data_IF_782281566607
#
_entry.id   IF_782281566607
#
_cell.length_a   1.000
_cell.length_b   1.000
_cell.length_c   1.000
_cell.angle_alpha   90.00
_cell.angle_beta   90.00
_cell.angle_gamma   90.00
#
_symmetry.space_group_name_H-M   'P 1'
#
loop_
_entity.id
_entity.type
_entity.pdbx_description
1 polymer ?
#
# COMPACT_ATOMS: atom_id res chain seq x y z
N UNK A 1 8.04 20.24 7.45
CA UNK A 1 8.22 19.23 6.67
C UNK A 1 7.65 17.91 7.60
N UNK A 2 6.68 17.52 7.03
CA UNK A 2 6.11 16.21 7.41
C UNK A 2 6.04 15.19 6.39
N UNK A 3 6.83 14.18 6.39
CA UNK A 3 6.69 12.49 5.59
C UNK A 3 5.66 11.66 6.20
N UNK A 4 4.58 11.75 5.48
CA UNK A 4 3.37 10.46 5.39
C UNK A 4 3.84 9.05 4.77
N UNK A 5 3.80 8.11 5.58
CA UNK A 5 4.39 6.77 5.21
C UNK A 5 3.04 6.48 3.82
N UNK A 6 3.33 5.33 3.08
CA UNK A 6 2.19 5.12 1.96
C UNK A 6 0.79 4.01 3.18
N UNK A 7 1.00 4.08 4.00
CA UNK A 7 0.30 2.76 4.63
C UNK A 7 0.14 1.05 4.29
N UNK A 8 1.10 1.25 3.37
CA UNK A 8 1.69 0.00 2.74
C UNK A 8 1.71 -1.36 3.41
N UNK A 9 2.76 -1.08 4.33
CA UNK A 9 3.10 -1.75 5.85
C UNK A 9 1.97 -2.09 6.91
N UNK A 10 1.20 -0.77 7.40
CA UNK A 10 -0.32 -1.24 8.08
C UNK A 10 -1.07 -2.49 7.53
N UNK A 11 -1.54 -2.00 6.49
CA UNK A 11 -2.51 -2.99 5.60
C UNK A 11 -1.94 -3.99 5.45
N UNK A 12 -0.71 -4.40 5.30
CA UNK A 12 0.48 -5.66 5.61
C UNK A 12 0.68 -6.42 6.58
N UNK A 13 0.34 -5.76 8.14
CA UNK A 13 0.23 -6.04 9.30
C UNK A 13 -0.97 -6.80 9.93
N UNK A 14 -2.23 -6.65 9.27
CA UNK A 14 -3.63 -6.70 9.08
C UNK A 14 -4.06 -8.14 8.71
N UNK A 15 -2.75 -8.66 8.67
CA UNK A 15 -2.96 -10.36 7.34
C UNK A 15 -4.39 -11.00 7.41
N UNK A 16 -5.47 -11.02 8.18
CA UNK A 16 -6.53 -12.15 7.92
C UNK A 16 -7.69 -11.36 6.87
N UNK A 17 -7.91 -9.87 7.21
CA UNK A 17 -8.75 -8.68 6.62
C UNK A 17 -8.19 -8.34 5.28
N UNK A 18 -7.26 -8.66 4.26
CA UNK A 18 -6.87 -7.90 3.36
C UNK A 18 -6.63 -8.67 2.20
N UNK A 19 -6.93 -8.54 1.15
CA UNK A 19 -6.94 -9.03 -0.79
C UNK A 19 -6.01 -7.46 -1.05
N UNK A 20 -5.19 -8.52 -1.70
CA UNK A 20 -4.26 -7.58 -2.83
C UNK A 20 -4.49 -8.07 -3.91
N UNK A 21 -4.37 -7.12 -4.78
CA UNK A 21 -4.74 -6.98 -6.59
C UNK A 21 -3.67 -6.03 -6.98
N UNK A 22 -3.57 -6.39 -8.77
CA UNK A 22 -3.01 -5.62 -9.33
C UNK A 22 -3.45 -4.16 -9.02
N UNK A 23 -4.75 -3.56 -9.37
CA UNK A 23 -5.35 -2.50 -8.86
C UNK A 23 -4.78 -1.66 -7.34
N UNK A 24 -4.80 -2.38 -6.21
CA UNK A 24 -4.78 -1.74 -4.89
C UNK A 24 -5.45 -2.85 -4.24
N UNK A 25 -5.49 -2.64 -2.86
CA UNK A 25 -5.46 -3.18 -1.73
C UNK A 25 -6.96 -3.43 -0.94
N UNK A 26 -7.89 -4.04 -0.97
CA UNK A 26 -8.81 -3.98 -0.11
C UNK A 26 -8.82 -4.31 1.67
N UNK A 27 -8.96 -4.13 2.54
CA UNK A 27 -8.86 -4.49 3.20
C UNK A 27 -10.05 -4.00 4.68
N UNK A 28 -10.30 -4.69 5.79
CA UNK A 28 -11.30 -4.39 6.49
C UNK A 28 -10.83 -3.61 7.53
N UNK A 29 -11.52 -1.80 8.44
CA UNK A 29 -10.68 -1.43 9.43
C UNK A 29 -11.13 -2.08 10.85
N UNK A 30 -9.79 -2.38 11.33
CA UNK A 30 -10.06 -3.16 12.49
C UNK A 30 -11.02 -2.24 13.76
N UNK A 31 -11.14 -1.20 13.68
CA UNK A 31 -12.03 -0.39 14.52
C UNK A 31 -13.42 -0.43 14.36
N UNK A 32 -14.18 -0.96 13.24
CA UNK A 32 -15.40 -0.93 13.03
C UNK A 32 -15.71 -2.06 11.95
N UNK A 33 -14.88 -2.69 11.65
CA UNK A 33 -15.00 -3.56 10.38
C UNK A 33 -15.68 -3.22 8.93
N UNK A 34 -15.79 -2.00 9.31
CA UNK A 34 -15.88 -1.16 7.31
C UNK A 34 -15.27 -1.92 6.54
N UNK A 35 -15.24 -2.04 5.30
CA UNK A 35 -14.14 -2.01 4.22
C UNK A 35 -13.60 -1.05 3.26
N UNK A 36 -12.43 -0.48 3.33
CA UNK A 36 -12.02 0.07 2.26
C UNK A 36 -10.75 -0.52 1.67
N UNK A 37 -11.42 0.35 0.35
CA UNK A 37 -9.76 0.03 -1.39
C UNK A 37 -8.77 1.36 -0.77
N UNK A 38 -7.75 0.83 -1.08
CA UNK A 38 -6.05 1.60 -1.65
C UNK A 38 -5.63 1.17 -2.52
N UNK A 39 -5.68 2.06 -3.42
CA UNK A 39 -5.17 1.87 -4.29
C UNK A 39 -3.17 3.01 -4.39
N UNK A 40 -2.62 2.91 -4.92
CA UNK A 40 -1.55 3.87 -5.36
C UNK A 40 -2.13 5.23 -5.39
N UNK A 41 -3.24 5.83 -6.43
CA UNK A 41 -3.69 6.94 -6.86
C UNK A 41 -4.38 7.08 -5.21
N UNK A 42 -5.05 6.59 -4.74
CA UNK A 42 -5.77 7.14 -3.58
C UNK A 42 -4.87 7.42 -2.62
N UNK A 43 -3.80 6.25 -2.20
CA UNK A 43 -3.14 6.88 -1.30
C UNK A 43 -2.22 8.41 -1.23
N UNK A 44 -1.69 8.25 -2.32
CA UNK A 44 -1.09 9.40 -2.86
C UNK A 44 -2.17 10.94 -2.37
N UNK A 45 -3.46 10.74 -3.00
CA UNK A 45 -4.43 11.70 -2.89
C UNK A 45 -4.79 11.86 -1.44
N UNK A 46 -4.67 11.29 -0.50
CA UNK A 46 -5.05 11.22 0.78
C UNK A 46 -3.86 11.94 1.74
N UNK A 47 -2.46 11.25 1.52
CA UNK A 47 -1.42 12.15 1.60
C UNK A 47 -1.24 13.73 1.23
N UNK A 48 -1.83 14.35 0.17
CA UNK A 48 -1.98 15.55 -0.48
C UNK A 48 -2.93 15.84 0.69
N UNK A 49 -4.47 15.11 1.01
CA UNK A 49 -5.61 16.16 1.23
C UNK A 49 -4.71 16.41 3.40
N UNK A 50 -3.80 15.63 3.71
CA UNK A 50 -2.75 15.38 4.63
C UNK A 50 -1.79 16.87 5.13
N UNK A 51 -1.62 17.17 3.50
CA UNK A 51 -0.51 18.45 3.23
C UNK A 51 1.00 17.84 3.82
N UNK A 52 1.02 16.57 3.32
CA UNK A 52 2.24 16.44 3.30
C UNK A 52 3.40 16.80 2.38
N UNK A 53 4.39 17.63 3.29
CA UNK A 53 5.63 17.93 2.55
C UNK A 53 6.56 16.44 1.41
N UNK A 54 6.37 15.11 2.01
CA UNK A 54 7.74 13.98 0.97
C UNK A 54 6.06 12.96 1.15
N UNK A 55 5.62 12.53 0.42
CA UNK A 55 4.81 11.23 -0.20
C UNK A 55 5.60 10.38 -0.13
N UNK A 56 4.83 9.20 0.39
CA UNK A 56 5.56 8.06 -0.13
C UNK A 56 4.45 6.89 -0.98
N UNK A 57 5.22 6.50 -1.41
CA UNK A 57 4.41 5.50 -2.81
C UNK A 57 4.15 4.03 -1.98
N UNK A 58 3.04 3.76 -2.47
CA UNK A 58 1.91 2.58 -1.96
C UNK A 58 2.92 1.37 -2.50
N UNK A 59 3.66 0.36 -1.45
CA UNK A 59 4.41 -0.89 -1.92
C UNK A 59 3.79 -2.59 -1.62
N UNK A 60 4.31 -3.51 -1.98
CA UNK A 60 3.97 -4.54 -1.54
C UNK A 60 4.94 -4.91 -0.49
N UNK A 61 4.94 -4.84 0.84
CA UNK A 61 5.22 -5.75 1.80
C UNK A 61 5.24 -7.00 2.23
N UNK A 62 6.45 -7.56 1.51
CA UNK A 62 6.78 -9.09 1.70
C UNK A 62 7.28 -9.87 3.54
N UNK A 63 6.36 -10.21 3.69
CA UNK A 63 6.73 -10.98 4.93
C UNK A 63 8.08 -12.31 4.76
N UNK A 64 9.18 -11.96 5.35
CA UNK A 64 10.23 -12.72 5.40
C UNK A 64 10.71 -13.74 6.68
N UNK A 65 11.00 -15.39 6.25
CA UNK A 65 11.45 -15.58 4.98
C UNK A 65 10.64 -15.42 3.82
N UNK A 66 10.50 -15.06 2.55
CA UNK A 66 9.98 -15.48 1.74
C UNK A 66 10.65 -16.53 0.36
N UNK A 67 9.90 -17.09 -0.73
CA UNK A 67 10.51 -17.68 -1.56
C UNK A 67 11.05 -16.34 -2.51
N UNK A 68 12.14 -16.47 -3.14
CA UNK A 68 12.56 -15.55 -4.48
C UNK A 68 11.20 -15.56 -5.13
N UNK A 69 10.76 -16.03 -5.92
CA UNK A 69 9.78 -16.12 -7.03
C UNK A 69 8.86 -14.56 -6.24
N UNK A 70 8.02 -15.13 -4.90
CA UNK A 70 6.96 -13.89 -4.11
C UNK A 70 8.00 -13.01 -3.96
N UNK A 71 9.16 -12.71 -3.37
CA UNK A 71 9.95 -11.67 -3.38
C UNK A 71 9.80 -10.59 -4.60
N UNK A 72 10.29 -11.36 -5.60
CA UNK A 72 10.62 -10.80 -7.27
C UNK A 72 9.00 -10.26 -7.74
N UNK A 73 7.69 -10.57 -7.61
CA UNK A 73 6.97 -10.95 -7.50
C UNK A 73 6.16 -9.49 -6.94
N UNK A 74 6.34 -9.98 -5.92
CA UNK A 74 6.27 -7.95 -5.06
C UNK A 74 6.92 -7.03 -5.18
N UNK A 75 8.36 -7.34 -5.55
CA UNK A 75 8.85 -6.19 -5.70
C UNK A 75 8.88 -5.53 -7.39
N UNK A 76 8.41 -6.10 -8.30
CA UNK A 76 7.74 -6.12 -9.62
C UNK A 76 6.20 -5.34 -9.52
N UNK A 77 5.15 -5.89 -8.59
CA UNK A 77 4.19 -5.22 -8.31
C UNK A 77 4.23 -3.50 -7.61
N UNK A 78 5.68 -3.80 -6.63
CA UNK A 78 5.57 -2.64 -6.17
C UNK A 78 6.01 -1.38 -7.39
N UNK A 79 6.83 -1.54 -8.50
CA UNK A 79 7.32 -1.25 -9.47
C UNK A 79 6.03 -0.61 -10.26
N UNK A 80 5.10 -1.03 -10.26
CA UNK A 80 3.86 -1.08 -11.43
C UNK A 80 3.12 0.20 -10.64
N UNK A 81 2.98 0.00 -9.31
CA UNK A 81 1.93 1.29 -8.31
C UNK A 81 3.25 2.31 -8.19
N UNK A 82 4.87 2.27 -8.18
CA UNK A 82 5.28 3.42 -8.09
C UNK A 82 5.02 4.07 -9.48
N UNK A 83 5.15 3.51 -10.71
CA UNK A 83 4.80 4.69 -12.14
C UNK A 83 3.54 5.12 -11.62
N UNK A 84 2.17 4.46 -11.17
CA UNK A 84 0.97 4.96 -11.22
C UNK A 84 0.70 6.11 -10.60
N UNK A 85 1.94 6.50 -9.26
CA UNK A 85 2.06 7.32 -7.48
C UNK A 85 3.12 8.88 -8.81
N UNK A 86 3.26 8.75 -9.92
CA UNK A 86 4.02 9.92 -10.47
C UNK A 86 2.90 10.71 -11.56
N UNK A 87 1.90 10.49 -11.71
CA UNK A 87 0.89 11.03 -12.27
C UNK A 87 -0.18 11.54 -11.48
#
# INVERSE_FOLDING_TARGET
PILTDSGGFQVMSLSKLRKLTEKGVTFRSHIDGAAYEMSPERSIEIQGLLGADIQMQLDECTALPAMEKEIERAMELSLRWAERCRT
#
